data_IF_719527256681
#
_entry.id   IF_719527256681
#
_cell.length_a   1.000
_cell.length_b   1.000
_cell.length_c   1.000
_cell.angle_alpha   90.00
_cell.angle_beta   90.00
_cell.angle_gamma   90.00
#
_symmetry.space_group_name_H-M   'P 1'
#
loop_
_entity.id
_entity.type
_entity.pdbx_description
1 polymer ?
#
# COMPACT_ATOMS: atom_id res chain seq x y z
N UNK A 1 -2.00 38.29 -30.97
CA UNK A 1 -3.18 37.81 -29.82
C UNK A 1 -3.60 36.89 -30.09
N UNK A 2 -4.47 36.30 -31.43
CA UNK A 2 -5.57 34.95 -31.64
C UNK A 2 -4.50 33.99 -31.82
N UNK A 3 -3.07 33.89 -32.32
CA UNK A 3 -2.47 32.99 -32.52
C UNK A 3 -2.34 31.80 -30.66
N UNK A 4 -2.20 33.02 -30.18
CA UNK A 4 -1.86 32.84 -28.74
C UNK A 4 -3.13 31.83 -27.55
N UNK A 5 -4.36 32.41 -27.98
CA UNK A 5 -5.45 32.31 -28.27
C UNK A 5 -5.85 30.99 -27.62
N UNK A 6 -5.83 30.52 -29.54
CA UNK A 6 -5.54 29.03 -30.38
C UNK A 6 -4.83 28.17 -29.62
N UNK A 7 -3.84 28.29 -29.77
CA UNK A 7 -2.97 27.63 -28.71
C UNK A 7 -3.57 27.32 -27.09
N UNK A 8 -3.95 27.85 -26.42
CA UNK A 8 -4.47 28.33 -25.41
C UNK A 8 -5.94 26.75 -25.36
N UNK A 9 -6.31 27.31 -26.12
CA UNK A 9 -7.78 26.28 -26.20
C UNK A 9 -7.24 24.95 -26.55
N UNK A 10 -6.71 24.55 -27.51
CA UNK A 10 -6.47 23.77 -28.33
C UNK A 10 -5.59 22.38 -27.02
N UNK A 11 -4.87 23.18 -26.31
CA UNK A 11 -4.06 22.42 -25.37
C UNK A 11 -4.90 22.52 -24.28
N UNK A 12 -5.64 23.61 -23.95
CA UNK A 12 -6.93 23.16 -22.73
C UNK A 12 -7.91 21.55 -23.35
N UNK A 13 -8.06 21.95 -24.73
CA UNK A 13 -9.37 20.71 -25.18
C UNK A 13 -8.12 19.23 -25.19
N UNK A 14 -7.03 19.21 -25.48
CA UNK A 14 -6.08 17.89 -25.45
C UNK A 14 -6.50 17.14 -24.22
N UNK A 15 -6.00 18.20 -23.01
CA UNK A 15 -6.17 18.19 -21.49
C UNK A 15 -7.37 17.71 -21.14
N UNK A 16 -8.35 17.73 -21.34
CA UNK A 16 -9.67 17.25 -21.20
C UNK A 16 -10.08 16.06 -21.71
N UNK A 17 -9.46 15.69 -22.38
CA UNK A 17 -10.01 14.82 -23.67
C UNK A 17 -8.95 13.71 -23.03
N UNK A 18 -7.45 13.66 -22.45
CA UNK A 18 -6.58 12.95 -21.80
C UNK A 18 -7.34 12.43 -20.83
N UNK A 19 -7.40 13.31 -19.93
CA UNK A 19 -8.31 13.12 -18.43
C UNK A 19 -9.75 12.34 -18.94
N UNK A 20 -10.61 12.37 -19.85
CA UNK A 20 -11.72 11.81 -19.57
C UNK A 20 -11.23 10.25 -20.02
N UNK A 21 -10.00 10.00 -21.20
CA UNK A 21 -9.64 8.83 -21.65
C UNK A 21 -9.04 7.80 -20.31
N UNK A 22 -8.94 8.47 -19.71
CA UNK A 22 -8.24 8.42 -17.87
C UNK A 22 -9.40 7.21 -16.70
N UNK A 23 -10.13 8.57 -16.53
CA UNK A 23 -11.65 8.27 -15.67
C UNK A 23 -12.40 7.68 -17.04
N UNK A 24 -12.54 7.22 -17.96
CA UNK A 24 -13.58 6.22 -18.67
C UNK A 24 -12.51 4.64 -18.50
N UNK A 25 -11.23 4.53 -19.14
CA UNK A 25 -10.34 3.69 -18.31
C UNK A 25 -10.62 3.48 -16.92
N UNK A 26 -10.75 4.11 -16.12
CA UNK A 26 -10.55 3.79 -14.34
C UNK A 26 -12.01 3.56 -14.46
N UNK A 27 -13.01 3.47 -14.63
CA UNK A 27 -14.83 3.29 -14.48
C UNK A 27 -14.57 2.20 -15.22
N UNK A 28 -14.60 1.39 -16.31
CA UNK A 28 -14.39 0.35 -17.21
C UNK A 28 -13.49 -0.83 -16.19
N UNK A 29 -12.28 -0.58 -16.05
CA UNK A 29 -11.36 -1.47 -15.63
C UNK A 29 -10.45 -0.68 -14.15
N UNK A 30 -10.10 0.53 -14.38
CA UNK A 30 -9.00 0.18 -13.48
C UNK A 30 -9.82 0.39 -11.93
N UNK A 31 -11.11 0.17 -11.29
CA UNK A 31 -11.71 0.38 -10.23
C UNK A 31 -11.99 -1.31 -9.89
N UNK A 32 -12.10 -2.25 -10.59
CA UNK A 32 -12.31 -3.38 -10.89
C UNK A 32 -10.50 -4.14 -10.24
N UNK A 33 -9.59 -3.91 -10.95
CA UNK A 33 -7.76 -3.51 -10.67
C UNK A 33 -7.85 -3.52 -9.19
N UNK A 34 -7.77 -1.69 -8.93
CA UNK A 34 -7.68 -1.32 -7.92
C UNK A 34 -8.45 -1.95 -6.35
N UNK A 35 -9.84 -2.54 -7.10
CA UNK A 35 -10.79 -3.35 -5.71
C UNK A 35 -10.69 -5.07 -6.00
N UNK A 36 -9.91 -5.54 -6.25
CA UNK A 36 -9.16 -7.29 -6.52
C UNK A 36 -10.85 -7.90 -7.05
N UNK A 37 -11.51 -7.56 -7.49
CA UNK A 37 -12.92 -7.54 -7.76
C UNK A 37 -13.81 -8.12 -7.17
N UNK A 38 -13.01 -7.31 -5.87
CA UNK A 38 -14.31 -7.56 -4.48
C UNK A 38 -15.22 -6.29 -4.87
N UNK A 39 -16.73 -6.95 -4.61
CA UNK A 39 -17.74 -6.22 -5.35
C UNK A 39 -18.10 -5.18 -3.76
N UNK A 40 -17.71 -5.78 -2.98
CA UNK A 40 -18.00 -4.41 -0.97
C UNK A 40 -17.35 -3.47 -1.46
N UNK A 41 -16.02 -3.75 -2.00
CA UNK A 41 -15.20 -2.66 -1.87
C UNK A 41 -15.32 -1.64 -2.74
N UNK A 42 -15.44 -2.25 -4.18
CA UNK A 42 -15.65 -1.45 -5.18
C UNK A 42 -16.94 -0.21 -4.68
N UNK A 43 -17.82 -1.32 -4.23
CA UNK A 43 -19.43 -0.30 -4.08
C UNK A 43 -18.99 0.87 -3.62
N UNK A 44 -18.24 0.41 -2.15
CA UNK A 44 -17.94 1.15 -0.94
C UNK A 44 -17.29 2.04 -1.17
N UNK A 45 -15.96 2.00 -1.87
CA UNK A 45 -14.77 3.07 -2.96
C UNK A 45 -15.73 3.93 -3.50
N UNK A 46 -16.72 3.26 -4.47
CA UNK A 46 -17.51 4.43 -5.56
C UNK A 46 -18.50 5.18 -4.44
N UNK A 47 -19.20 4.81 -3.70
CA UNK A 47 -19.91 5.62 -2.11
C UNK A 47 -19.53 6.61 -2.09
N UNK A 48 -18.11 6.32 -1.29
CA UNK A 48 -17.31 7.34 -0.74
C UNK A 48 -16.62 8.42 -1.90
N UNK A 49 -16.09 7.91 -2.79
CA UNK A 49 -15.35 8.71 -3.94
C UNK A 49 -16.33 9.40 -5.12
N UNK A 50 -17.07 8.71 -5.37
CA UNK A 50 -18.42 9.62 -5.95
C UNK A 50 -18.93 10.84 -5.03
N UNK A 51 -19.13 10.81 -4.07
CA UNK A 51 -19.03 11.92 -3.30
C UNK A 51 -18.35 12.84 -3.14
N UNK A 52 -17.51 13.12 -3.56
CA UNK A 52 -16.29 13.81 -4.22
C UNK A 52 -15.82 13.85 -5.58
N UNK A 53 -16.01 13.07 -6.19
CA UNK A 53 -15.11 13.10 -7.58
C UNK A 53 -15.09 14.03 -8.51
N UNK A 54 -15.86 15.09 -8.60
CA UNK A 54 -15.79 15.89 -9.54
C UNK A 54 -15.86 17.87 -8.99
N UNK A 55 -16.07 17.71 -7.51
CA UNK A 55 -15.75 18.72 -6.73
C UNK A 55 -14.49 18.81 -6.21
N UNK A 56 -13.57 18.42 -5.78
CA UNK A 56 -12.50 18.14 -5.07
C UNK A 56 -11.51 18.13 -5.50
N UNK A 57 -10.28 18.88 -5.92
CA UNK A 57 -9.48 19.10 -7.07
C UNK A 57 -8.63 18.05 -6.21
N UNK A 58 -8.01 17.88 -4.99
CA UNK A 58 -7.11 17.03 -4.66
C UNK A 58 -7.60 15.65 -5.20
N UNK A 59 -8.79 14.98 -4.69
CA UNK A 59 -9.39 13.78 -4.92
C UNK A 59 -9.20 13.66 -6.67
N UNK A 60 -9.81 14.06 -7.32
CA UNK A 60 -9.76 14.12 -8.93
C UNK A 60 -8.34 13.91 -9.56
N UNK A 61 -7.40 15.19 -8.50
CA UNK A 61 -5.79 14.52 -8.96
C UNK A 61 -5.34 13.03 -8.62
N UNK A 62 -5.67 12.69 -7.25
CA UNK A 62 -5.21 11.75 -7.06
C UNK A 62 -6.31 10.22 -7.99
N UNK A 63 -7.38 10.39 -7.80
CA UNK A 63 -7.47 9.78 -9.08
C UNK A 63 -6.97 9.77 -10.38
N UNK A 64 -7.04 10.37 -11.30
CA UNK A 64 -5.98 11.07 -12.81
C UNK A 64 -4.69 9.97 -12.37
N UNK A 65 -4.40 10.36 -10.84
CA UNK A 65 -2.68 9.37 -10.91
C UNK A 65 -2.64 8.02 -10.86
N UNK A 66 -4.14 7.83 -10.12
CA UNK A 66 -4.24 6.25 -10.32
C UNK A 66 -4.81 5.67 -11.66
N UNK A 67 -5.53 6.22 -12.39
CA UNK A 67 -5.74 6.05 -13.70
C UNK A 67 -4.88 5.70 -14.20
N UNK A 68 -4.14 6.88 -14.71
CA UNK A 68 -3.03 6.50 -14.98
C UNK A 68 -1.46 5.84 -15.20
N UNK A 69 -1.42 5.70 -13.26
CA UNK A 69 -0.46 4.43 -13.64
C UNK A 69 -1.10 3.10 -13.89
N UNK A 70 -2.25 2.96 -13.46
CA UNK A 70 -2.68 1.26 -13.63
C UNK A 70 -3.19 1.12 -15.06
N UNK A 71 -3.38 2.04 -15.78
CA UNK A 71 -3.61 1.97 -17.38
C UNK A 71 -2.17 1.57 -17.80
N UNK A 72 -1.00 2.43 -18.00
CA UNK A 72 0.50 2.44 -18.13
C UNK A 72 0.53 0.88 -17.58
N UNK A 73 0.41 0.00 -16.83
CA UNK A 73 0.97 -0.89 -15.87
C UNK A 73 0.23 -2.28 -16.81
N UNK A 74 -1.18 -1.71 -17.10
CA UNK A 74 -1.86 -2.73 -18.18
C UNK A 74 -1.72 -2.73 -19.08
N UNK A 75 -1.51 -1.70 -19.84
CA UNK A 75 -0.33 -1.88 -21.34
C UNK A 75 0.47 -2.49 -21.01
N UNK A 76 1.78 -2.36 -20.33
CA UNK A 76 3.10 -2.81 -20.06
C UNK A 76 2.80 -4.44 -19.61
N UNK A 77 1.75 -5.40 -19.18
CA UNK A 77 1.68 -6.51 -18.60
C UNK A 77 1.01 -7.28 -20.39
N UNK A 78 -0.22 -6.57 -20.68
CA UNK A 78 -1.25 -7.07 -22.05
C UNK A 78 -0.25 -6.93 -23.06
N UNK A 79 0.71 -5.97 -23.58
CA UNK A 79 1.09 -5.60 -24.94
C UNK A 79 2.80 -5.37 -24.59
N UNK A 80 3.23 -6.30 -23.83
CA UNK A 80 4.58 -5.81 -23.58
C UNK A 80 5.48 -6.26 -24.65
N UNK A 81 5.29 -6.75 -26.20
CA UNK A 81 6.07 -6.92 -27.26
C UNK A 81 5.12 -5.75 -28.38
N UNK A 82 4.48 -5.10 -28.15
CA UNK A 82 4.03 -3.87 -28.80
C UNK A 82 4.82 -2.32 -28.74
N UNK A 83 5.80 -2.19 -29.42
CA UNK A 83 6.18 -0.90 -29.69
C UNK A 83 5.80 0.54 -28.77
N UNK A 84 4.39 0.20 -29.44
CA UNK A 84 3.67 1.76 -29.44
C UNK A 84 2.87 1.79 -28.03
N UNK A 85 2.38 0.20 -27.34
CA UNK A 85 1.56 0.43 -26.16
C UNK A 85 3.08 0.63 -25.18
N UNK A 86 4.41 0.34 -25.50
CA UNK A 86 5.23 0.48 -24.57
C UNK A 86 5.73 2.38 -24.11
N UNK A 87 5.36 2.81 -25.50
CA UNK A 87 5.73 4.16 -25.52
C UNK A 87 4.68 4.91 -24.89
N UNK A 88 3.35 4.31 -24.85
CA UNK A 88 2.01 5.18 -24.32
C UNK A 88 2.00 4.78 -23.20
N UNK A 89 2.60 3.45 -22.46
CA UNK A 89 2.50 3.24 -20.86
C UNK A 89 3.45 4.23 -20.08
N UNK A 90 4.86 4.82 -20.56
CA UNK A 90 5.54 4.93 -20.21
C UNK A 90 5.23 7.15 -20.18
N UNK A 91 4.28 7.09 -21.00
CA UNK A 91 3.64 8.79 -21.46
C UNK A 91 2.62 8.72 -19.77
N UNK A 92 1.72 7.86 -19.98
CA UNK A 92 0.93 7.59 -18.88
C UNK A 92 1.55 7.34 -17.45
N UNK A 93 2.65 6.69 -17.73
CA UNK A 93 3.56 7.00 -16.26
C UNK A 93 3.83 8.14 -15.68
N UNK A 94 4.61 8.64 -16.65
CA UNK A 94 4.65 10.20 -16.75
C UNK A 94 3.47 11.20 -16.36
N UNK A 95 2.56 10.59 -16.58
CA UNK A 95 1.51 12.07 -16.57
C UNK A 95 1.04 11.53 -15.02
N UNK A 96 0.99 10.04 -14.59
CA UNK A 96 0.52 9.93 -13.51
C UNK A 96 1.68 10.25 -12.13
N UNK A 97 2.53 10.77 -12.44
CA UNK A 97 3.78 11.03 -11.90
C UNK A 97 2.77 12.54 -11.30
N UNK A 98 3.04 13.09 -12.32
CA UNK A 98 2.69 14.64 -12.54
C UNK A 98 1.20 15.01 -11.47
N UNK A 99 0.23 14.29 -11.90
CA UNK A 99 -0.81 14.20 -11.05
C UNK A 99 -0.76 13.81 -9.57
N UNK A 100 0.09 12.65 -9.45
CA UNK A 100 0.54 12.34 -7.93
C UNK A 100 1.22 13.44 -7.33
N UNK A 101 2.43 14.11 -7.84
CA UNK A 101 2.74 15.38 -7.03
C UNK A 101 2.36 16.51 -6.97
N UNK A 102 0.66 17.19 -7.44
CA UNK A 102 0.02 18.03 -8.22
C UNK A 102 -1.27 17.34 -6.33
N UNK A 103 -1.30 16.07 -6.36
CA UNK A 103 -2.20 15.78 -5.66
C UNK A 103 -1.43 15.82 -3.83
N UNK A 104 -0.62 15.62 -4.09
CA UNK A 104 0.28 16.07 -2.68
C UNK A 104 0.58 17.27 -2.43
N UNK A 105 0.90 18.29 -3.05
CA UNK A 105 0.56 20.02 -3.67
C UNK A 105 -0.75 20.05 -2.74
N UNK A 106 -1.53 19.68 -3.31
CA UNK A 106 -2.92 20.30 -2.80
C UNK A 106 -3.69 19.68 -1.68
N UNK A 107 -3.25 18.31 -1.18
CA UNK A 107 -4.05 17.89 0.12
C UNK A 107 -2.51 18.62 0.99
N UNK A 108 -1.49 18.91 0.83
CA UNK A 108 -0.96 19.98 1.74
C UNK A 108 -1.53 21.71 2.21
N UNK A 109 -1.82 21.95 1.26
CA UNK A 109 -2.60 22.81 1.07
C UNK A 109 -3.83 23.18 2.06
N UNK A 110 -4.34 22.09 1.90
CA UNK A 110 -5.81 21.08 2.60
C UNK A 110 -5.67 21.49 3.81
N UNK A 111 -3.98 20.87 4.52
CA UNK A 111 -4.16 20.74 5.93
C UNK A 111 -3.51 21.76 6.34
N UNK A 112 -3.17 22.79 5.52
CA UNK A 112 -2.82 24.18 5.90
C UNK A 112 -3.97 24.78 6.39
N UNK A 113 -5.11 24.37 5.42
CA UNK A 113 -6.50 25.25 5.18
C UNK A 113 -7.48 24.75 7.04
N UNK A 114 -7.14 23.30 7.35
CA UNK A 114 -7.93 22.99 7.84
C UNK A 114 -7.27 23.25 9.01
N UNK A 115 -5.71 23.55 9.44
CA UNK A 115 -5.35 23.49 10.38
C UNK A 115 -5.14 25.32 11.44
N UNK A 116 -5.96 26.20 10.28
CA UNK A 116 -6.29 27.75 10.49
C UNK A 116 -7.38 27.74 11.23
N UNK A 117 -8.58 26.62 11.49
CA UNK A 117 -9.85 26.72 11.98
C UNK A 117 -9.46 26.16 13.08
N UNK A 118 -10.08 26.19 14.46
CA UNK A 118 -10.44 25.62 15.62
C UNK A 118 -11.49 24.60 15.35
N UNK A 119 -12.27 25.09 14.29
CA UNK A 119 -13.32 23.89 13.96
C UNK A 119 -13.29 23.67 12.65
N UNK A 120 -12.59 22.43 12.27
CA UNK A 120 -12.28 22.32 10.68
C UNK A 120 -14.09 22.07 10.33
N UNK A 121 -14.17 22.29 8.45
CA UNK A 121 -14.75 22.05 8.03
C UNK A 121 -14.93 20.85 7.49
N UNK A 122 -16.42 19.50 8.24
CA UNK A 122 -15.69 18.37 7.92
C UNK A 122 -15.88 17.81 6.90
N UNK A 123 -16.41 18.63 5.71
CA UNK A 123 -16.17 17.82 3.99
C UNK A 123 -14.65 18.03 3.72
N UNK A 124 -13.72 19.30 4.20
CA UNK A 124 -12.37 19.41 3.32
C UNK A 124 -11.29 18.08 4.55
N UNK A 125 -12.16 17.70 5.71
CA UNK A 125 -11.69 16.59 6.77
C UNK A 125 -11.41 15.21 5.66
N UNK A 126 -13.06 15.32 5.29
CA UNK A 126 -13.49 13.81 4.38
C UNK A 126 -13.14 13.75 3.26
N UNK A 127 -12.19 14.93 2.58
CA UNK A 127 -11.92 15.08 1.16
C UNK A 127 -10.54 14.92 1.41
N UNK A 128 -9.98 15.32 2.50
CA UNK A 128 -8.39 14.78 2.83
C UNK A 128 -8.66 13.59 3.43
N UNK A 129 -9.00 13.15 3.85
CA UNK A 129 -8.96 11.47 4.51
C UNK A 129 -8.82 10.28 3.23
N UNK A 130 -10.05 11.25 2.52
CA UNK A 130 -10.33 9.94 0.78
C UNK A 130 -9.45 10.20 0.32
N UNK A 131 -8.69 11.38 0.00
CA UNK A 131 -7.42 11.53 -0.77
C UNK A 131 -6.30 10.26 -0.30
N UNK A 132 -5.90 10.41 0.71
CA UNK A 132 -4.93 9.79 1.67
C UNK A 132 -5.18 7.71 1.32
N UNK A 133 -6.87 7.60 0.84
CA UNK A 133 -7.38 6.48 0.70
C UNK A 133 -6.98 6.16 -0.40
N UNK A 134 -7.12 6.68 -1.34
CA UNK A 134 -7.25 6.73 -2.86
C UNK A 134 -5.52 6.60 -3.30
N UNK A 135 -4.52 7.77 -2.86
CA UNK A 135 -3.18 6.94 -2.51
C UNK A 135 -2.75 5.74 -2.33
N UNK A 136 -3.35 5.37 -1.07
CA UNK A 136 -3.19 3.92 -0.37
C UNK A 136 -3.10 2.97 -1.05
N UNK A 137 -4.36 3.31 -2.20
CA UNK A 137 -4.71 1.97 -2.85
C UNK A 137 -3.96 2.30 -4.61
N UNK A 138 -3.39 3.56 -4.61
CA UNK A 138 -2.21 3.82 -5.69
C UNK A 138 -1.15 3.09 -4.80
N UNK A 139 -0.61 3.26 -4.03
CA UNK A 139 0.69 2.45 -3.61
C UNK A 139 0.59 0.85 -3.18
N UNK A 140 -0.16 0.89 -2.69
CA UNK A 140 -0.30 -0.91 -2.71
C UNK A 140 -0.18 -1.58 -4.02
N UNK A 141 -0.98 -1.45 -5.07
CA UNK A 141 -1.22 -1.97 -6.23
C UNK A 141 -0.45 -1.34 -7.70
N UNK A 142 0.26 -0.08 -7.30
CA UNK A 142 0.96 0.32 -8.67
C UNK A 142 2.39 0.55 -8.14
N UNK A 143 3.03 -0.28 -8.14
CA UNK A 143 4.68 -0.18 -7.35
C UNK A 143 5.48 -0.02 -8.37
N UNK A 144 5.40 0.52 -9.38
CA UNK A 144 6.67 0.56 -10.28
C UNK A 144 8.03 2.01 -10.23
N UNK A 145 8.49 1.29 -9.47
CA UNK A 145 9.70 2.44 -8.96
C UNK A 145 9.83 4.24 -8.80
N UNK A 146 8.34 4.16 -7.89
CA UNK A 146 8.06 5.55 -7.93
C UNK A 146 9.04 5.87 -6.45
N UNK A 147 8.71 5.04 -5.70
CA UNK A 147 9.63 5.26 -3.96
C UNK A 147 9.75 3.89 -3.78
N UNK A 148 10.91 3.57 -2.99
CA UNK A 148 11.41 1.95 -2.08
C UNK A 148 10.33 2.18 -1.45
N UNK A 149 10.05 0.58 -0.65
CA UNK A 149 9.52 0.83 0.05
C UNK A 149 9.57 0.92 1.55
N UNK A 150 11.61 1.25 1.98
CA UNK A 150 12.12 1.84 3.23
C UNK A 150 12.95 2.08 2.10
N UNK A 151 13.49 3.49 2.21
CA UNK A 151 14.59 4.26 2.24
C UNK A 151 15.51 4.48 2.88
N UNK A 152 17.24 4.22 3.51
CA UNK A 152 17.76 4.14 4.75
C UNK A 152 18.54 5.44 4.59
N UNK A 153 18.01 6.36 2.70
CA UNK A 153 18.78 7.15 2.91
C UNK A 153 17.71 8.93 3.52
N UNK A 154 17.89 8.99 4.78
CA UNK A 154 16.55 9.88 4.79
C UNK A 154 15.93 10.92 4.28
N UNK A 155 16.96 11.67 2.83
CA UNK A 155 16.41 12.82 1.93
C UNK A 155 15.58 11.95 1.15
N UNK A 156 15.61 11.47 0.79
CA UNK A 156 14.51 10.27 0.15
C UNK A 156 13.37 9.52 0.64
N UNK A 157 12.26 10.16 -0.01
CA UNK A 157 10.56 9.54 0.41
C UNK A 157 10.21 8.59 0.23
N UNK A 158 10.27 7.32 0.84
CA UNK A 158 9.69 5.92 0.82
C UNK A 158 8.26 5.77 1.23
N UNK A 159 7.52 4.85 1.15
CA UNK A 159 6.41 4.29 2.03
C UNK A 159 6.32 4.57 3.34
N UNK A 160 7.17 4.00 3.84
CA UNK A 160 7.01 4.49 5.67
C UNK A 160 7.07 5.30 6.16
N UNK A 161 7.05 6.14 5.37
CA UNK A 161 7.49 7.56 5.92
C UNK A 161 6.34 7.88 5.35
N UNK A 162 5.92 7.99 4.38
CA UNK A 162 4.28 8.39 3.70
C UNK A 162 3.47 7.63 4.46
N UNK A 163 3.19 7.08 4.57
CA UNK A 163 2.06 5.94 5.62
C UNK A 163 2.23 6.15 6.89
N UNK A 164 3.51 6.95 7.46
CA UNK A 164 3.62 7.55 8.75
C UNK A 164 2.65 8.88 8.98
N UNK A 165 2.73 9.82 7.46
CA UNK A 165 1.66 10.52 7.22
C UNK A 165 0.53 10.25 7.51
N UNK A 166 0.36 9.37 6.55
CA UNK A 166 -1.02 8.98 6.47
C UNK A 166 -1.91 8.55 7.64
N UNK A 167 -1.20 7.80 8.62
CA UNK A 167 -1.75 7.48 9.97
C UNK A 167 -1.84 8.81 10.91
N UNK A 168 -0.67 9.77 10.99
CA UNK A 168 -1.20 10.98 11.57
C UNK A 168 -2.14 11.45 11.24
N UNK A 169 -2.16 12.27 9.67
CA UNK A 169 -3.62 12.70 9.70
C UNK A 169 -4.46 12.16 9.98
N UNK A 170 -4.88 10.73 9.81
CA UNK A 170 -6.47 9.67 10.64
C UNK A 170 -6.11 10.11 11.84
N UNK A 171 -5.29 9.79 12.90
CA UNK A 171 -5.58 9.50 13.96
C UNK A 171 -5.44 11.56 14.68
N UNK A 172 -5.18 12.40 14.05
CA UNK A 172 -5.29 13.71 14.14
C UNK A 172 -6.85 14.28 13.63
N UNK A 173 -7.63 13.73 12.34
CA UNK A 173 -8.62 14.43 12.17
C UNK A 173 -10.18 13.48 12.24
N UNK A 174 -9.98 12.41 12.38
CA UNK A 174 -10.89 10.79 12.29
C UNK A 174 -11.84 11.52 12.91
N UNK A 175 -11.57 12.05 14.48
CA UNK A 175 -12.86 12.10 15.39
C UNK A 175 -13.72 13.47 15.15
N UNK A 176 -13.55 14.28 13.82
CA UNK A 176 -14.26 14.99 13.34
C UNK A 176 -14.94 14.38 12.34
N UNK A 177 -15.23 13.23 11.84
CA UNK A 177 -15.78 12.85 11.11
C UNK A 177 -16.64 11.40 11.88
N UNK A 178 -15.95 10.88 12.81
CA UNK A 178 -16.64 9.51 13.56
C UNK A 178 -18.44 9.48 13.30
N UNK A 179 -19.16 10.90 13.50
CA UNK A 179 -20.54 10.72 13.81
C UNK A 179 -20.74 11.19 12.28
N UNK A 180 -20.07 11.17 11.58
CA UNK A 180 -20.91 11.21 9.55
C UNK A 180 -20.78 9.60 9.38
N UNK A 181 -19.73 8.83 9.75
CA UNK A 181 -19.25 7.76 9.28
C UNK A 181 -19.86 6.40 10.25
N UNK A 182 -20.27 6.93 10.75
CA UNK A 182 -21.37 5.32 11.76
C UNK A 182 -22.81 5.28 10.90
N UNK A 183 -22.25 4.68 9.67
CA UNK A 183 -23.25 4.19 8.67
C UNK A 183 -22.79 3.66 7.58
N UNK A 184 -21.27 4.13 7.07
CA UNK A 184 -20.62 3.97 6.11
C UNK A 184 -20.01 2.04 5.63
N UNK A 185 -19.61 1.65 5.14
CA UNK A 185 -19.25 0.04 4.80
C UNK A 185 -17.46 0.60 4.85
N UNK A 186 -16.99 1.36 4.62
CA UNK A 186 -15.54 0.83 4.84
C UNK A 186 -15.04 1.25 5.78
N UNK A 187 -15.79 1.00 6.56
CA UNK A 187 -14.91 0.92 8.53
C UNK A 187 -13.44 0.34 8.13
N UNK A 188 -13.18 -0.94 7.75
CA UNK A 188 -11.94 -1.61 8.48
C UNK A 188 -10.25 -0.88 7.81
N UNK A 189 -10.65 0.05 6.86
CA UNK A 189 -9.21 0.98 6.36
C UNK A 189 -9.38 2.70 6.87
N UNK A 190 -10.37 2.86 7.62
CA UNK A 190 -10.45 3.91 8.45
C UNK A 190 -10.14 3.76 9.58
N UNK A 191 -10.34 1.83 10.31
CA UNK A 191 -10.01 2.10 11.74
C UNK A 191 -8.71 2.81 12.40
N UNK A 192 -8.69 3.44 12.84
CA UNK A 192 -7.23 3.93 13.60
C UNK A 192 -6.89 2.53 14.68
N UNK A 193 -7.93 1.59 14.70
CA UNK A 193 -7.61 0.60 15.79
C UNK A 193 -7.47 -0.52 15.01
N UNK A 194 -5.96 -1.02 15.64
CA UNK A 194 -5.71 -2.12 15.03
C UNK A 194 -6.80 -3.47 15.35
N UNK A 195 -6.39 -4.72 14.22
CA UNK A 195 -7.60 -5.55 14.43
C UNK A 195 -7.61 -6.18 15.79
N UNK A 196 -8.61 -6.04 16.76
CA UNK A 196 -7.98 -6.97 18.31
C UNK A 196 -7.75 -8.46 17.74
N UNK A 197 -6.59 -8.75 18.61
CA UNK A 197 -6.39 -9.77 18.53
C UNK A 197 -7.42 -10.81 19.79
N UNK A 198 -7.92 -11.59 19.10
CA UNK A 198 -8.92 -12.82 19.58
C UNK A 198 -7.81 -13.26 20.78
N UNK A 199 -8.82 -13.53 21.79
CA UNK A 199 -8.03 -14.01 22.93
C UNK A 199 -8.12 -15.32 22.99
N UNK A 200 -8.64 -16.38 22.12
CA UNK A 200 -8.78 -17.56 22.11
C UNK A 200 -8.33 -18.03 20.58
N UNK A 201 -7.97 -17.32 19.45
CA UNK A 201 -7.71 -18.14 18.23
C UNK A 201 -6.50 -18.86 18.08
N UNK A 202 -6.77 -20.24 17.28
CA UNK A 202 -5.40 -20.72 16.83
C UNK A 202 -4.32 -19.73 16.17
N UNK A 203 -3.43 -20.12 16.45
CA UNK A 203 -2.15 -18.85 16.13
C UNK A 203 -2.01 -19.35 15.00
N UNK A 204 -1.42 -18.42 13.69
CA UNK A 204 -0.67 -18.52 12.68
C UNK A 204 0.31 -19.34 12.82
N UNK A 205 0.97 -19.92 12.52
CA UNK A 205 2.63 -20.77 12.24
C UNK A 205 3.44 -19.89 11.73
N UNK A 206 3.25 -18.81 10.80
CA UNK A 206 4.60 -17.70 10.36
C UNK A 206 4.93 -16.90 11.86
N UNK A 207 3.67 -16.15 12.00
CA UNK A 207 3.61 -15.04 13.33
C UNK A 207 4.35 -16.14 14.94
N UNK A 208 3.67 -17.39 15.04
CA UNK A 208 4.53 -18.06 16.44
C UNK A 208 5.69 -18.02 15.93
N UNK A 209 6.08 -18.71 14.87
CA UNK A 209 8.17 -18.79 14.90
C UNK A 209 8.55 -17.80 14.81
N UNK A 210 7.61 -16.29 13.83
CA UNK A 210 8.43 -14.76 14.31
C UNK A 210 8.67 -14.33 16.18
N UNK A 211 7.77 -14.91 16.67
CA UNK A 211 8.20 -14.32 17.99
C UNK A 211 8.57 -15.60 18.79
N UNK A 212 8.74 -16.94 18.24
CA UNK A 212 10.21 -17.93 19.03
C UNK A 212 11.19 -17.10 18.62
N UNK A 213 11.14 -16.74 17.22
CA UNK A 213 12.50 -16.32 17.09
C UNK A 213 13.41 -14.86 17.87
N UNK A 214 12.28 -14.09 18.00
CA UNK A 214 12.43 -12.88 18.98
C UNK A 214 13.08 -12.91 20.52
N UNK A 215 12.40 -14.02 20.75
CA UNK A 215 12.63 -14.35 22.07
C UNK A 215 13.98 -14.78 22.26
N UNK A 216 14.45 -15.74 21.17
CA UNK A 216 15.63 -16.41 21.28
C UNK A 216 16.84 -14.83 21.15
N UNK A 217 16.46 -13.61 20.85
CA UNK A 217 17.48 -12.66 20.42
C UNK A 217 17.95 -12.11 21.99
N UNK A 218 19.31 -12.69 22.60
CA UNK A 218 19.59 -12.46 23.89
C UNK A 218 20.19 -10.56 23.63
N UNK A 219 20.83 -9.94 22.64
CA UNK A 219 21.47 -8.64 22.49
C UNK A 219 20.32 -7.62 22.68
N UNK A 220 18.70 -7.87 22.13
CA UNK A 220 17.91 -6.71 22.07
C UNK A 220 17.58 -6.52 23.63
N UNK A 221 17.26 -5.39 23.70
CA UNK A 221 16.73 -4.80 24.88
C UNK A 221 15.14 -5.28 24.88
N UNK A 222 14.51 -5.43 26.06
CA UNK A 222 13.44 -5.58 26.33
C UNK A 222 11.86 -4.73 25.60
N UNK A 223 12.25 -3.99 25.99
CA UNK A 223 11.70 -2.72 25.23
C UNK A 223 11.82 -2.59 23.67
N UNK A 224 13.09 -2.96 22.98
CA UNK A 224 13.13 -3.69 21.63
C UNK A 224 12.42 -4.43 21.10
N UNK A 225 12.24 -6.03 21.85
CA UNK A 225 11.18 -6.98 22.21
C UNK A 225 9.82 -6.58 21.97
N UNK A 226 9.32 -5.72 23.15
CA UNK A 226 8.15 -5.49 23.19
C UNK A 226 7.24 -4.76 21.77
N UNK A 227 8.15 -3.50 21.04
CA UNK A 227 8.55 -3.10 19.45
C UNK A 227 7.93 -3.92 18.70
N UNK A 228 8.78 -4.97 18.94
CA UNK A 228 8.88 -6.24 17.87
C UNK A 228 7.53 -6.91 17.58
N UNK A 229 7.29 -7.20 19.06
CA UNK A 229 6.37 -8.57 19.04
C UNK A 229 4.94 -7.59 18.86
N UNK A 230 4.72 -6.39 19.29
CA UNK A 230 3.56 -5.43 18.39
C UNK A 230 3.67 -5.70 17.15
N UNK A 231 4.33 -5.58 16.50
CA UNK A 231 4.97 -5.34 14.63
C UNK A 231 3.66 -7.01 14.70
N UNK A 232 4.52 -8.25 15.10
CA UNK A 232 3.98 -9.68 15.10
C UNK A 232 2.34 -9.53 15.48
N UNK A 233 1.84 -8.72 16.26
CA UNK A 233 0.78 -9.00 16.37
C UNK A 233 -0.21 -8.27 16.07
N UNK A 234 0.22 -7.27 15.44
CA UNK A 234 -0.54 -7.04 14.44
C UNK A 234 -0.71 -7.65 12.67
N UNK A 235 0.62 -8.00 12.75
CA UNK A 235 0.41 -9.56 11.57
C UNK A 235 -0.81 -10.19 11.77
N UNK A 236 -0.60 -11.30 12.78
CA UNK A 236 -1.69 -11.86 13.53
C UNK A 236 -2.98 -11.44 12.87
N UNK A 237 -3.11 -10.52 13.72
CA UNK A 237 -4.71 -9.48 13.33
C UNK A 237 -4.98 -9.32 12.37
N UNK A 238 -4.07 -8.92 11.44
CA UNK A 238 -4.50 -8.72 10.27
C UNK A 238 -4.45 -10.26 9.32
N UNK A 239 -3.39 -10.92 9.36
CA UNK A 239 -3.99 -12.09 8.71
C UNK A 239 -5.01 -12.80 9.12
N UNK A 240 -5.36 -12.52 10.07
CA UNK A 240 -7.09 -13.02 10.36
C UNK A 240 -8.20 -12.44 10.42
N UNK A 241 -7.90 -11.24 9.86
CA UNK A 241 -9.02 -10.30 9.26
C UNK A 241 -8.96 -10.61 7.98
N UNK A 242 -8.06 -10.81 7.39
CA UNK A 242 -8.09 -10.70 5.75
C UNK A 242 -9.08 -11.88 5.88
N UNK A 243 -8.57 -13.21 6.02
CA UNK A 243 -9.41 -14.31 6.30
C UNK A 243 -10.53 -14.36 6.57
N UNK A 244 -11.17 -13.61 7.35
CA UNK A 244 -12.44 -13.26 7.91
C UNK A 244 -13.57 -12.74 6.68
N UNK A 245 -12.80 -11.99 6.53
CA UNK A 245 -13.29 -10.48 5.67
C UNK A 245 -12.97 -11.27 4.08
N UNK A 246 -12.27 -12.12 4.04
CA UNK A 246 -11.79 -13.02 2.52
C UNK A 246 -11.39 -12.27 1.40
N UNK A 247 -10.66 -11.15 2.02
CA UNK A 247 -9.79 -10.15 1.32
C UNK A 247 -8.63 -9.81 1.59
N UNK A 248 -7.54 -9.97 0.88
CA UNK A 248 -5.96 -9.62 1.89
C UNK A 248 -5.78 -8.49 2.26
N UNK A 249 -6.62 -6.74 2.10
CA UNK A 249 -6.42 -5.63 2.05
C UNK A 249 -6.06 -5.48 3.20
N UNK A 250 -6.32 -6.21 4.80
CA UNK A 250 -6.05 -5.40 5.75
C UNK A 250 -4.78 -6.31 6.28
N UNK A 251 -3.79 -7.69 5.31
CA UNK A 251 -2.76 -7.50 5.56
C UNK A 251 -1.74 -6.35 4.94
N UNK A 252 -2.08 -5.23 3.53
CA UNK A 252 -1.42 -4.33 2.95
C UNK A 252 -1.59 -3.29 3.52
N UNK A 253 -3.34 -3.13 4.63
CA UNK A 253 -3.09 -1.81 5.66
C UNK A 253 -2.24 -1.79 6.73
N UNK A 254 -1.64 -2.81 7.59
CA UNK A 254 -0.56 -3.18 8.46
C UNK A 254 0.69 -2.32 8.29
N UNK A 255 1.03 -1.80 7.09
CA UNK A 255 2.16 -0.72 7.59
C UNK A 255 1.73 0.72 7.96
N UNK A 256 0.16 0.75 8.27
CA UNK A 256 0.06 1.88 8.85
C UNK A 256 -0.51 1.86 10.54
N UNK A 257 -0.22 0.57 10.73
CA UNK A 257 -0.11 0.29 12.51
C UNK A 257 0.98 0.58 13.41
N UNK A 258 2.10 0.26 11.92
CA UNK A 258 3.44 0.76 12.98
C UNK A 258 3.94 1.78 13.86
N UNK A 259 4.64 1.59 14.86
CA UNK A 259 4.88 2.57 15.54
C UNK A 259 5.71 3.52 15.49
N UNK A 260 5.77 4.65 16.21
CA UNK A 260 7.00 5.44 15.53
C UNK A 260 8.46 5.19 16.01
N UNK A 261 8.55 4.61 17.18
CA UNK A 261 9.21 3.53 17.39
C UNK A 261 9.97 2.33 16.44
N UNK A 262 9.14 1.90 15.79
CA UNK A 262 9.36 0.63 15.12
C UNK A 262 9.77 1.07 13.94
N UNK A 263 9.42 2.18 13.33
CA UNK A 263 10.07 3.20 12.10
C UNK A 263 11.43 3.60 12.57
N UNK A 264 11.55 4.42 13.79
CA UNK A 264 13.05 4.56 13.66
C UNK A 264 14.05 3.21 13.87
N UNK A 265 13.28 2.43 14.41
CA UNK A 265 14.38 0.93 14.18
C UNK A 265 14.61 0.37 12.99
N UNK A 266 13.72 0.50 11.94
CA UNK A 266 13.82 0.02 10.31
C UNK A 266 14.77 1.23 10.17
N UNK A 267 14.93 2.16 10.07
CA UNK A 267 15.94 3.50 9.99
C UNK A 267 17.00 3.65 10.51
N UNK A 268 16.95 2.51 11.42
CA UNK A 268 18.39 2.83 12.25
C UNK A 268 18.97 1.14 11.53
N UNK A 269 18.74 0.31 10.61
CA UNK A 269 18.58 -0.39 10.42
C UNK A 269 18.86 -1.97 11.23
N UNK A 270 18.60 -1.56 12.73
CA UNK A 270 17.78 -3.01 13.18
C UNK A 270 17.32 -4.00 12.73
N UNK A 271 18.42 -5.07 12.77
CA UNK A 271 17.73 -6.50 11.58
C UNK A 271 16.98 -6.88 11.51
N UNK A 272 15.97 -7.60 12.92
CA UNK A 272 14.90 -7.94 13.01
C UNK A 272 14.06 -6.96 12.69
N UNK A 273 14.10 -5.68 12.52
CA UNK A 273 12.90 -4.56 12.28
C UNK A 273 12.89 -4.38 10.49
N UNK A 274 14.47 -5.10 10.34
CA UNK A 274 14.22 -4.77 8.96
C UNK A 274 13.47 -6.27 7.78
N UNK A 275 13.60 -7.42 8.98
CA UNK A 275 13.04 -9.08 8.48
C UNK A 275 11.70 -8.77 9.05
N UNK A 276 11.32 -8.17 9.68
CA UNK A 276 9.60 -8.16 9.94
C UNK A 276 8.76 -7.36 9.01
N UNK A 277 9.78 -6.22 7.87
CA UNK A 277 9.95 -5.70 7.38
C UNK A 277 9.55 -6.45 5.84
N UNK A 278 10.41 -7.39 5.46
CA UNK A 278 10.71 -8.66 4.56
C UNK A 278 9.73 -9.25 4.75
N UNK A 279 9.57 -10.16 5.87
CA UNK A 279 8.11 -10.92 5.84
C UNK A 279 6.93 -10.05 5.54
N UNK A 280 6.57 -8.94 6.45
CA UNK A 280 5.73 -7.71 5.09
C UNK A 280 5.41 -7.72 4.17
N UNK A 281 6.72 -7.75 3.21
CA UNK A 281 6.92 -7.11 1.55
C UNK A 281 6.34 -8.80 0.90
N UNK A 282 6.90 -9.93 1.61
CA UNK A 282 6.59 -11.26 1.05
C UNK A 282 5.27 -11.49 1.26
N UNK A 283 4.56 -11.29 2.38
CA UNK A 283 2.94 -11.94 2.38
C UNK A 283 2.26 -10.89 1.37
N UNK A 284 2.67 -9.89 1.30
CA UNK A 284 2.08 -8.61 0.36
C UNK A 284 2.01 -9.33 -1.10
N UNK A 285 3.42 -9.80 -1.61
CA UNK A 285 3.58 -9.73 -2.92
C UNK A 285 3.18 -11.48 -3.32
N UNK A 286 3.05 -12.20 -1.83
CA UNK A 286 2.35 -13.60 -1.74
C UNK A 286 0.26 -13.09 -2.41
N UNK A 287 0.25 -12.31 -1.74
CA UNK A 287 -1.59 -11.91 -1.53
C UNK A 287 -2.07 -12.03 -3.54
N UNK A 288 -1.18 -12.35 -4.23
CA UNK A 288 -1.49 -11.41 -5.36
C UNK A 288 -1.86 -10.32 -5.78
N UNK A 289 -2.11 -9.66 -5.25
CA UNK A 289 -2.28 -7.72 -5.04
C UNK A 289 -1.49 -7.05 -6.12
N UNK A 290 -0.45 -6.77 -5.98
CA UNK A 290 0.94 -6.15 -7.09
C UNK A 290 0.28 -6.99 -8.58
N UNK A 291 0.32 -5.89 -9.11
CA UNK A 291 -0.20 -6.25 -10.49
C UNK A 291 0.71 -7.04 -11.16
N UNK A 292 2.36 -6.63 -10.79
CA UNK A 292 3.23 -7.76 -11.01
C UNK A 292 4.10 -8.00 -9.67
N UNK A 293 4.11 -9.14 -9.56
CA UNK A 293 4.79 -9.39 -8.44
C UNK A 293 6.10 -9.29 -8.52
N UNK A 294 6.90 -9.13 -9.24
CA UNK A 294 8.66 -9.29 -9.31
C UNK A 294 9.01 -8.06 -9.73
N UNK A 295 8.18 -6.93 -10.47
CA UNK A 295 8.06 -5.70 -10.33
C UNK A 295 7.54 -4.55 -10.19
N UNK A 296 7.43 -4.95 -8.84
CA UNK A 296 7.09 -4.17 -7.77
C UNK A 296 8.07 -4.11 -6.11
N UNK A 297 7.69 -2.66 -5.67
CA UNK A 297 8.56 -2.20 -4.42
C UNK A 297 8.50 -3.06 -3.33
N UNK A 298 7.54 -4.35 -3.38
CA UNK A 298 7.97 -5.74 -2.48
C UNK A 298 9.07 -6.27 -2.68
N UNK A 299 8.91 -6.91 -4.32
CA UNK A 299 9.91 -7.64 -4.89
C UNK A 299 11.30 -6.67 -4.92
N UNK A 300 11.55 -5.58 -4.51
CA UNK A 300 12.23 -4.20 -4.59
C UNK A 300 12.96 -4.48 -3.59
N UNK A 301 12.50 -4.57 -2.55
CA UNK A 301 12.56 -4.76 -0.86
C UNK A 301 13.08 -6.40 -0.33
N UNK A 302 12.67 -7.26 -1.42
CA UNK A 302 12.97 -8.50 -0.69
C UNK A 302 14.40 -8.94 -1.22
N UNK A 303 14.58 -8.11 -2.68
CA UNK A 303 15.80 -8.89 -3.12
C UNK A 303 16.61 -8.18 -2.24
N UNK A 304 16.48 -6.69 -2.21
CA UNK A 304 17.59 -5.93 -1.38
C UNK A 304 17.56 -6.59 0.07
N UNK A 305 17.07 -6.63 0.51
CA UNK A 305 16.84 -7.69 1.95
C UNK A 305 18.05 -9.31 1.96
N UNK A 306 17.29 -9.62 1.03
CA UNK A 306 18.40 -10.93 0.38
C UNK A 306 19.53 -10.98 0.04
N UNK A 307 20.15 -9.72 -0.68
CA UNK A 307 21.49 -9.68 -1.17
C UNK A 307 22.08 -9.07 0.63
N UNK A 308 21.29 -7.79 1.03
CA UNK A 308 22.08 -7.85 2.54
C UNK A 308 22.53 -9.18 3.17
N UNK A 309 21.30 -9.54 3.23
CA UNK A 309 21.87 -10.91 4.42
C UNK A 309 22.64 -11.64 3.86
N UNK A 310 23.24 -11.64 2.69
CA UNK A 310 23.84 -13.06 2.14
C UNK A 310 25.44 -12.18 2.05
N UNK A 311 24.95 -11.20 1.81
CA UNK A 311 26.50 -9.97 1.79
C UNK A 311 27.08 -10.44 3.19
N UNK A 312 26.18 -10.16 4.44
CA UNK A 312 26.72 -10.51 5.74
C UNK A 312 27.12 -11.79 6.60
N UNK A 313 26.13 -12.48 5.83
CA UNK A 313 26.01 -13.88 6.85
C UNK A 313 26.01 -15.30 5.80
N UNK A 314 26.58 -14.99 4.31
CA UNK A 314 26.72 -15.68 3.59
C UNK A 314 25.10 -17.09 2.89
N UNK A 315 24.40 -16.25 3.47
CA UNK A 315 23.01 -17.51 3.28
C UNK A 315 21.95 -16.66 4.82
N UNK A 316 20.69 -17.59 4.45
CA UNK A 316 19.75 -16.74 5.04
C UNK A 316 19.73 -17.32 6.72
N UNK A 317 19.87 -16.45 7.65
CA UNK A 317 20.04 -16.88 9.26
C UNK A 317 18.75 -17.81 9.67
N UNK A 318 17.32 -17.37 9.21
CA UNK A 318 16.19 -18.04 9.54
C UNK A 318 15.92 -18.75 8.20
N UNK A 319 15.68 -20.00 8.28
CA UNK A 319 14.77 -20.42 7.55
C UNK A 319 13.63 -19.97 6.77
N UNK A 320 12.41 -19.63 7.52
CA UNK A 320 11.19 -19.20 7.47
C UNK A 320 11.74 -18.18 5.88
N UNK A 321 12.63 -17.02 6.80
CA UNK A 321 12.80 -16.19 5.40
C UNK A 321 13.56 -16.93 3.83
N UNK A 322 14.03 -17.69 4.04
CA UNK A 322 14.38 -18.48 2.62
C UNK A 322 13.58 -18.90 2.09
N UNK A 323 12.80 -19.58 3.01
CA UNK A 323 11.15 -20.21 2.30
C UNK A 323 10.42 -19.34 1.70
N UNK A 324 9.69 -18.10 2.53
CA UNK A 324 8.98 -16.77 2.20
C UNK A 324 9.63 -16.11 0.94
N UNK A 325 11.03 -16.24 0.63
CA UNK A 325 11.97 -15.45 -0.65
C UNK A 325 11.84 -16.92 -1.50
N UNK A 326 11.88 -17.90 -1.44
CA UNK A 326 11.54 -19.08 -2.84
C UNK A 326 10.12 -18.76 -2.94
N UNK A 327 9.08 -18.67 -2.32
CA UNK A 327 7.76 -18.68 -2.72
C UNK A 327 7.28 -17.54 -3.31
N UNK A 328 8.00 -16.11 -3.27
CA UNK A 328 7.64 -15.35 -3.51
C UNK A 328 8.56 -14.94 -4.99
N UNK A 329 9.86 -15.62 -5.39
CA UNK A 329 10.50 -15.32 -6.02
C UNK A 329 11.04 -16.34 -7.23
N UNK A 330 10.68 -17.57 -6.84
CA UNK A 330 11.01 -18.91 -7.70
C UNK A 330 9.67 -19.64 -7.98
N UNK A 331 8.46 -19.18 -7.26
CA UNK A 331 7.37 -19.90 -7.85
C UNK A 331 6.13 -19.32 -8.15
N UNK A 332 5.06 -19.96 -7.96
CA UNK A 332 3.90 -18.77 -9.08
C UNK A 332 3.24 -19.23 -7.56
N UNK A 333 3.15 -19.68 -6.36
CA UNK A 333 2.18 -19.64 -5.49
C UNK A 333 1.68 -18.58 -4.89
N UNK A 334 0.15 -18.56 -5.05
CA UNK A 334 -0.36 -17.24 -4.63
C UNK A 334 -0.88 -17.69 -3.27
N UNK A 335 -1.13 -16.63 -2.33
CA UNK A 335 -1.50 -16.71 -0.70
C UNK A 335 -2.89 -16.39 -1.27
N UNK A 336 -4.21 -17.75 -0.76
CA UNK A 336 -5.37 -17.40 -1.05
C UNK A 336 -5.70 -16.33 0.58
N UNK A 337 -6.76 -15.38 0.41
CA UNK A 337 -7.19 -14.77 1.64
C UNK A 337 -8.06 -16.05 2.78
N UNK A 338 -8.50 -16.75 1.87
CA UNK A 338 -10.07 -17.73 2.97
C UNK A 338 -8.61 -18.55 3.32
N UNK A 339 -7.25 -18.61 3.05
CA UNK A 339 -6.22 -19.34 4.17
C UNK A 339 -5.19 -18.88 4.50
N UNK A 340 -5.39 -17.35 4.56
CA UNK A 340 -4.21 -16.27 4.93
C UNK A 340 -3.60 -16.64 6.18
N UNK A 341 -4.33 -17.12 6.99
CA UNK A 341 -3.87 -17.13 8.68
C UNK A 341 -3.25 -18.55 8.95
N UNK A 342 -4.15 -19.62 8.27
CA UNK A 342 -3.22 -21.38 8.29
C UNK A 342 -1.81 -20.71 7.55
N UNK A 343 -1.23 -19.78 6.97
CA UNK A 343 -0.56 -20.13 6.05
C UNK A 343 0.96 -20.24 6.82
N UNK A 344 1.67 -21.48 6.26
CA UNK A 344 2.98 -22.42 6.84
C UNK A 344 4.25 -22.28 5.87
N UNK A 345 4.99 -20.76 5.84
CA UNK A 345 5.87 -20.89 4.24
C UNK A 345 6.54 -22.27 4.04
N UNK A 346 6.89 -23.27 4.86
CA UNK A 346 7.52 -24.07 5.64
C UNK A 346 7.24 -25.28 4.63
N UNK A 347 5.73 -25.60 4.70
CA UNK A 347 4.71 -26.93 4.25
C UNK A 347 4.17 -26.45 3.03
N UNK A 348 4.43 -25.18 2.70
CA UNK A 348 4.16 -24.70 1.45
C UNK A 348 5.14 -24.31 0.33
N UNK A 349 6.25 -24.63 0.88
CA UNK A 349 7.58 -24.21 0.00
C UNK A 349 8.04 -25.39 -0.47
N UNK A 350 7.57 -27.21 0.39
CA UNK A 350 8.07 -28.72 -0.31
C UNK A 350 7.19 -28.83 -1.07
N UNK A 351 5.84 -28.57 -1.33
CA UNK A 351 5.31 -28.50 -2.24
C UNK A 351 5.47 -28.62 -3.39
N UNK A 352 6.52 -27.38 -3.90
CA UNK A 352 7.09 -26.97 -4.69
C UNK A 352 8.97 -27.66 -4.90
N UNK A 353 9.04 -28.47 -4.14
CA UNK A 353 10.33 -28.80 -4.08
C UNK A 353 10.04 -30.71 -4.68
N UNK A 354 8.77 -31.25 -4.81
CA UNK A 354 8.27 -32.20 -5.44
C UNK A 354 8.18 -32.48 -6.92
#
# INVERSE_FOLDING_TARGET
MSQQLLHQDSSQLSIINSELSLLNFFEKKGKFIMGYDDTQYILAWDDEINSFSFHSPSIKSTLLANAATVFSNYLRTKHSTDPSSLIRSNELFAAGMKYFQKSIYLQYELVEQINKSDHPNVLQVRELLASCLVQFGYFMINNHKMLPLLSLNRNQVDLISLMQSHRNLRIKYFTYVTDVVSGQKILPYFTIIPPASPEFEKFCPLTRTLSYDLIEIQDMSEDEKEIMQNVINYFEASLLQAQKVNFACPVLANILFYSDEFRNSLYMANEFALRLLFVYASLCALTGIPLNRLDSIYGDYITWYKERVVQKYGSFVYSVDRELHSLVMNTSFVLSPSTIHDFDPTVECIKYEQ
#
